data_IF_948953555439
#
_entry.id   IF_948953555439
#
_cell.length_a   1.000
_cell.length_b   1.000
_cell.length_c   1.000
_cell.angle_alpha   90.00
_cell.angle_beta   90.00
_cell.angle_gamma   90.00
#
_symmetry.space_group_name_H-M   'P 1'
#
loop_
_entity.id
_entity.type
_entity.pdbx_description
1 polymer ?
#
# COMPACT_ATOMS: atom_id res chain seq x y z
N UNK A 1 -20.38 -12.33 -2.93
CA UNK A 1 -19.37 -11.78 -2.24
C UNK A 1 -19.61 -11.92 -1.73
N UNK A 2 -18.53 -12.56 -1.18
CA UNK A 2 -17.76 -12.51 -0.03
C UNK A 2 -17.48 -10.84 0.92
N UNK A 3 -18.56 -11.76 1.78
CA UNK A 3 -18.08 -10.25 3.25
C UNK A 3 -16.97 -9.83 3.53
N UNK A 4 -16.34 -8.68 3.58
CA UNK A 4 -15.07 -8.39 3.97
C UNK A 4 -14.99 -8.64 5.60
N UNK A 5 -14.14 -9.20 6.06
CA UNK A 5 -13.15 -9.24 7.32
C UNK A 5 -13.48 -8.31 7.78
N UNK A 6 -14.01 -8.04 9.32
CA UNK A 6 -14.30 -6.98 10.31
C UNK A 6 -13.11 -6.78 10.86
N UNK A 7 -12.09 -6.02 11.18
CA UNK A 7 -11.02 -5.72 11.93
C UNK A 7 -11.26 -4.80 13.16
N UNK A 8 -10.81 -5.35 14.87
CA UNK A 8 -11.56 -4.35 15.63
C UNK A 8 -10.12 -3.65 15.69
N UNK A 9 -10.49 -2.23 16.52
CA UNK A 9 -9.35 -0.78 16.68
C UNK A 9 -8.14 -1.62 16.88
N UNK A 10 -7.11 -1.56 16.15
CA UNK A 10 -5.63 -1.74 16.63
C UNK A 10 -5.53 -2.84 15.71
N UNK A 11 -6.07 -4.07 15.30
CA UNK A 11 -6.36 -5.33 14.76
C UNK A 11 -5.48 -4.80 13.31
N UNK A 12 -4.35 -5.47 12.48
CA UNK A 12 -3.96 -5.37 11.32
C UNK A 12 -3.05 -6.75 10.94
N UNK A 13 -2.94 -6.87 9.64
CA UNK A 13 -2.02 -7.82 9.41
C UNK A 13 -0.20 -7.98 9.72
N UNK A 14 0.03 -8.75 10.14
CA UNK A 14 1.63 -8.88 10.68
C UNK A 14 1.93 -8.74 12.12
N UNK A 15 3.46 -9.17 12.43
CA UNK A 15 4.23 -9.71 13.65
C UNK A 15 4.10 -7.79 14.54
N UNK A 16 3.60 -7.57 15.37
CA UNK A 16 3.67 -7.10 16.30
C UNK A 16 4.87 -6.56 17.47
N UNK A 17 5.90 -6.05 16.77
CA UNK A 17 7.07 -5.71 17.67
C UNK A 17 7.28 -4.98 19.00
N UNK A 18 6.32 -3.49 18.72
CA UNK A 18 6.05 -2.67 20.01
C UNK A 18 5.09 -2.33 19.88
N UNK A 19 4.22 -1.74 20.80
CA UNK A 19 3.23 -1.14 21.04
C UNK A 19 2.71 -0.73 22.42
N UNK A 20 2.04 0.28 22.16
CA UNK A 20 1.31 1.61 23.49
C UNK A 20 0.22 1.50 23.21
N UNK A 21 -1.17 1.24 24.15
CA UNK A 21 -2.68 1.21 23.87
C UNK A 21 -2.82 2.43 25.17
N UNK A 22 -3.35 3.65 24.48
CA UNK A 22 -4.12 4.71 25.40
C UNK A 22 -5.38 4.64 25.29
N UNK A 23 -5.64 5.67 25.77
CA UNK A 23 -7.65 5.63 25.88
C UNK A 23 -7.64 6.13 24.61
N UNK A 24 -6.87 6.90 23.80
CA UNK A 24 -7.59 8.02 22.85
C UNK A 24 -6.48 6.78 21.08
N UNK A 25 -5.74 6.72 21.81
CA UNK A 25 -4.68 5.74 20.64
C UNK A 25 -4.15 4.62 21.19
N UNK A 26 -4.74 3.77 19.57
CA UNK A 26 -3.60 2.41 19.62
C UNK A 26 -2.67 2.27 18.66
N UNK A 27 -1.33 2.56 19.30
CA UNK A 27 0.30 2.68 18.75
C UNK A 27 0.76 1.45 18.27
N UNK A 28 1.20 1.16 17.22
CA UNK A 28 1.67 -0.33 16.82
C UNK A 28 2.32 -0.07 15.85
N UNK A 29 4.09 -0.58 16.08
CA UNK A 29 4.44 -0.93 15.18
C UNK A 29 4.70 -2.31 14.78
N UNK A 30 4.81 -2.72 13.65
CA UNK A 30 4.67 -3.99 12.86
C UNK A 30 5.58 -4.35 11.94
N UNK A 31 5.66 -5.78 11.45
CA UNK A 31 6.68 -6.36 10.35
C UNK A 31 5.49 -7.31 9.78
N UNK A 32 5.13 -6.65 8.36
CA UNK A 32 4.97 -7.81 7.43
C UNK A 32 5.06 -9.18 7.45
N UNK A 33 4.58 -9.95 7.50
CA UNK A 33 4.21 -11.33 7.74
C UNK A 33 3.55 -12.07 6.91
N UNK A 34 2.79 -11.89 6.52
CA UNK A 34 1.81 -12.11 5.59
C UNK A 34 2.36 -12.35 3.72
N UNK A 35 2.36 -13.37 2.79
CA UNK A 35 2.20 -12.87 1.62
C UNK A 35 1.26 -12.39 1.15
N UNK A 36 1.27 -11.75 -0.11
CA UNK A 36 0.00 -10.81 -1.19
C UNK A 36 -0.95 -11.54 -1.19
N UNK A 37 -0.96 -13.24 -1.00
CA UNK A 37 -2.12 -13.94 -1.12
C UNK A 37 -2.83 -14.13 -0.01
N UNK A 38 -2.28 -14.08 1.10
CA UNK A 38 -3.21 -14.55 2.21
C UNK A 38 -3.68 -13.24 2.61
N UNK A 39 -3.60 -12.03 2.15
CA UNK A 39 -4.28 -11.37 2.79
C UNK A 39 -5.62 -10.75 1.92
N UNK A 40 -6.70 -11.18 3.24
CA UNK A 40 -7.79 -10.61 2.43
C UNK A 40 -8.38 -9.48 2.69
N UNK A 41 -9.44 -9.29 1.94
CA UNK A 41 -10.03 -8.06 2.24
C UNK A 41 -10.90 -8.02 3.46
N UNK A 42 -10.44 -6.22 3.96
CA UNK A 42 -10.75 -6.23 5.12
C UNK A 42 -11.42 -4.71 5.67
N UNK A 43 -12.18 -4.88 6.30
CA UNK A 43 -12.65 -3.17 6.54
C UNK A 43 -12.35 -3.37 8.67
N UNK A 44 -11.53 -1.99 8.94
CA UNK A 44 -11.70 -1.33 10.33
C UNK A 44 -12.58 -0.99 10.58
N UNK A 45 -12.81 -1.15 12.19
CA UNK A 45 -14.02 -0.21 12.96
C UNK A 45 -13.90 1.11 12.73
N UNK A 46 -12.04 1.33 13.15
CA UNK A 46 -11.40 2.59 13.53
C UNK A 46 -10.83 3.04 12.16
N UNK A 47 -10.73 4.79 12.41
CA UNK A 47 -10.02 5.60 11.71
C UNK A 47 -8.46 5.59 12.29
N UNK A 48 -7.58 4.98 11.15
CA UNK A 48 -5.86 4.86 11.53
C UNK A 48 -5.23 5.79 10.47
N UNK A 49 -3.55 6.09 10.57
CA UNK A 49 -2.66 5.85 10.12
C UNK A 49 -2.06 4.70 9.72
N UNK A 50 -1.22 4.42 8.64
CA UNK A 50 -0.47 3.61 8.44
C UNK A 50 0.68 4.48 8.06
N UNK A 51 2.14 4.68 8.76
CA UNK A 51 3.50 4.92 7.83
C UNK A 51 4.25 3.82 7.76
N UNK A 52 4.57 3.74 6.35
CA UNK A 52 5.76 2.60 5.78
C UNK A 52 6.90 2.83 5.83
N UNK A 53 7.30 2.13 6.85
CA UNK A 53 8.45 2.45 7.29
C UNK A 53 9.96 1.83 6.38
N UNK A 54 9.49 1.10 5.85
CA UNK A 54 10.56 -0.27 5.17
C UNK A 54 9.83 -0.81 3.97
N UNK A 55 9.85 -1.29 2.46
CA UNK A 55 9.00 -2.11 1.75
C UNK A 55 8.22 -1.46 1.00
N UNK A 56 7.78 -1.89 -0.10
CA UNK A 56 6.63 -1.17 -1.26
C UNK A 56 4.84 -1.75 -0.44
N UNK A 57 4.18 -0.67 -0.06
CA UNK A 57 2.97 -0.83 0.22
C UNK A 57 2.17 -0.62 -0.61
N UNK A 58 1.07 -1.77 -0.46
CA UNK A 58 0.21 -1.68 -2.07
C UNK A 58 -1.11 -1.86 -0.98
N UNK A 59 -2.05 -1.04 -1.46
CA UNK A 59 -3.43 -0.70 -1.51
C UNK A 59 -4.48 -0.53 -2.41
N UNK A 60 -5.44 -0.82 -1.82
CA UNK A 60 -6.93 -1.19 -2.74
C UNK A 60 -7.70 0.00 -1.84
N UNK A 61 -7.47 0.83 -1.06
CA UNK A 61 -8.37 1.92 -0.45
C UNK A 61 -8.92 3.21 -1.65
N UNK A 62 -9.95 3.69 -1.32
CA UNK A 62 -10.01 4.42 -2.37
C UNK A 62 -9.13 5.65 -2.23
N UNK A 63 -8.62 6.20 -3.00
CA UNK A 63 -7.78 7.19 -3.70
C UNK A 63 -6.35 6.87 -2.38
N UNK A 64 -6.30 5.55 -1.97
CA UNK A 64 -4.65 5.58 -1.54
C UNK A 64 -4.14 5.21 -3.30
N UNK A 65 -2.24 5.59 -3.19
CA UNK A 65 -1.39 5.29 -4.60
C UNK A 65 -1.33 3.61 -4.46
N UNK A 66 -2.12 3.26 -5.36
CA UNK A 66 -1.65 1.65 -5.59
C UNK A 66 -0.73 1.12 -5.53
N UNK A 67 0.31 1.91 -5.14
CA UNK A 67 1.62 1.12 -5.03
C UNK A 67 2.47 2.64 -3.78
N UNK A 68 2.88 2.48 -3.05
CA UNK A 68 3.44 3.70 -2.04
C UNK A 68 4.76 3.13 -1.16
N UNK A 69 5.72 3.13 -1.75
CA UNK A 69 7.23 2.75 -1.40
C UNK A 69 7.09 4.03 -0.13
N UNK A 70 8.17 2.76 0.76
CA UNK A 70 8.82 4.18 2.43
C UNK A 70 9.74 5.06 1.88
N UNK A 71 9.53 6.10 2.34
CA UNK A 71 8.81 6.41 3.34
C UNK A 71 7.36 7.17 2.91
N UNK A 72 6.12 6.13 3.94
CA UNK A 72 4.53 6.96 3.19
C UNK A 72 3.77 6.63 4.22
N UNK A 73 2.91 7.89 4.65
CA UNK A 73 2.05 8.10 5.50
C UNK A 73 1.07 8.24 4.55
N UNK A 74 -0.45 7.05 5.14
CA UNK A 74 -1.65 6.87 4.43
C UNK A 74 -2.33 7.37 5.88
N UNK A 75 -3.67 8.29 6.06
CA UNK A 75 -4.69 8.31 6.48
C UNK A 75 -6.26 7.23 6.07
N UNK A 76 -6.34 6.40 7.29
CA UNK A 76 -7.58 5.42 6.25
C UNK A 76 -8.76 6.05 7.43
N UNK A 77 -9.55 6.36 6.61
CA UNK A 77 -11.53 6.74 7.74
C UNK A 77 -11.59 5.73 8.19
N UNK A 78 -12.22 5.59 8.96
CA UNK A 78 -13.30 4.58 9.69
C UNK A 78 -13.85 3.95 8.62
N UNK A 79 -14.21 2.46 8.61
CA UNK A 79 -15.26 2.02 7.75
C UNK A 79 -14.59 1.80 5.98
N UNK A 80 -13.71 2.24 6.05
CA UNK A 80 -12.66 1.55 4.76
C UNK A 80 -12.28 0.33 4.37
N UNK A 81 -13.07 0.20 3.36
CA UNK A 81 -12.83 -1.74 2.75
C UNK A 81 -11.38 -1.85 2.55
N UNK A 82 -10.12 -2.24 2.33
CA UNK A 82 -9.18 -2.65 1.46
C UNK A 82 -8.53 -4.19 1.87
N UNK A 83 -7.59 -3.63 1.09
CA UNK A 83 -6.43 -5.00 1.02
C UNK A 83 -5.14 -4.49 1.21
N UNK A 84 -4.59 -4.35 2.02
CA UNK A 84 -3.45 -3.62 2.19
C UNK A 84 -2.39 -5.09 2.11
N UNK A 85 -1.39 -4.81 1.76
CA UNK A 85 0.01 -5.47 1.02
C UNK A 85 1.31 -5.34 1.24
N UNK A 86 2.41 -5.79 1.02
CA UNK A 86 3.44 -5.60 1.19
C UNK A 86 4.09 -6.68 -0.47
N UNK A 87 4.72 -5.65 -1.19
CA UNK A 87 5.52 -6.37 -2.08
C UNK A 87 6.57 -7.11 -1.74
N UNK A 88 6.25 -8.55 -1.95
CA UNK A 88 7.04 -9.78 -1.59
C UNK A 88 6.69 -10.33 -0.03
N UNK A 89 5.94 -9.95 0.52
CA UNK A 89 5.28 -9.90 1.70
C UNK A 89 6.24 -9.64 2.78
N UNK A 90 7.02 -8.71 2.56
CA UNK A 90 8.05 -7.59 3.37
C UNK A 90 8.02 -6.79 3.58
N UNK A 91 8.08 -5.83 4.56
CA UNK A 91 7.96 -4.72 5.16
C UNK A 91 7.91 -4.23 6.18
N UNK A 92 8.09 -3.18 6.62
CA UNK A 92 7.41 -2.61 8.17
C UNK A 92 6.99 -1.40 8.23
N UNK A 93 6.09 -1.02 9.38
CA UNK A 93 4.85 -0.24 9.41
C UNK A 93 4.82 0.19 10.46
N UNK A 94 4.19 1.30 10.67
CA UNK A 94 3.55 1.71 12.04
C UNK A 94 2.45 2.19 11.76
N UNK A 95 1.10 1.81 12.77
CA UNK A 95 -0.19 1.99 12.54
C UNK A 95 -0.28 2.71 13.92
N UNK A 96 -1.58 3.94 13.63
CA UNK A 96 -1.93 4.56 14.73
C UNK A 96 -3.32 5.03 14.44
N UNK A 97 -3.93 3.80 15.77
CA UNK A 97 -5.70 3.69 15.60
C UNK A 97 -6.26 5.09 16.76
N UNK A 98 -7.00 5.21 16.32
CA UNK A 98 -7.98 6.63 16.83
C UNK A 98 -9.09 6.00 17.46
N UNK A 99 -9.36 5.87 18.53
CA UNK A 99 -10.68 5.58 20.08
C UNK A 99 -11.86 6.01 19.16
N UNK A 100 -13.05 5.40 18.58
CA UNK A 100 -13.91 6.02 18.38
C UNK A 100 -14.60 6.98 19.17
N UNK A 101 -14.27 7.24 19.93
CA UNK A 101 -14.75 8.63 21.01
C UNK A 101 -14.07 9.59 20.54
N UNK A 102 -13.08 9.85 20.03
CA UNK A 102 -12.41 10.86 19.47
C UNK A 102 -12.70 11.52 18.30
N UNK A 103 -13.99 10.36 17.34
CA UNK A 103 -14.24 11.09 16.42
C UNK A 103 -15.25 11.08 16.77
N UNK A 104 -16.36 10.90 17.49
CA UNK A 104 -17.57 11.37 17.32
C UNK A 104 -17.80 12.81 17.96
N UNK A 105 -16.61 13.65 18.76
CA UNK A 105 -16.59 14.93 19.28
C UNK A 105 -15.29 15.84 18.34
N UNK A 106 -15.53 15.17 16.92
CA UNK A 106 -15.01 15.82 15.63
C UNK A 106 -15.42 15.65 14.48
N UNK A 107 -16.33 16.46 14.45
CA UNK A 107 -17.15 15.85 13.48
C UNK A 107 -16.47 16.51 11.85
N UNK A 108 -15.81 18.18 12.05
CA UNK A 108 -14.93 18.57 11.32
C UNK A 108 -13.51 17.48 10.69
N UNK A 109 -13.16 16.94 11.53
CA UNK A 109 -12.27 15.78 11.30
C UNK A 109 -12.45 14.59 10.67
N UNK A 110 -14.02 14.16 11.02
CA UNK A 110 -14.91 12.94 10.20
C UNK A 110 -15.34 13.51 8.72
N UNK A 111 -15.51 14.64 8.69
CA UNK A 111 -16.11 15.63 7.45
C UNK A 111 -15.09 15.76 6.66
N UNK A 112 -13.85 15.66 6.57
CA UNK A 112 -12.58 15.95 6.04
C UNK A 112 -12.22 15.33 5.58
N UNK A 113 -12.36 13.86 5.69
CA UNK A 113 -11.85 12.80 4.67
C UNK A 113 -12.80 11.32 4.45
N UNK A 114 -13.33 11.11 3.54
CA UNK A 114 -14.52 10.22 3.35
C UNK A 114 -13.86 8.96 2.45
N UNK A 115 -12.57 9.20 2.32
CA UNK A 115 -11.58 8.29 1.49
C UNK A 115 -9.46 8.52 2.29
N UNK A 116 -9.57 7.17 2.31
CA UNK A 116 -7.44 7.14 1.86
C UNK A 116 -7.17 8.35 1.86
N UNK A 117 -6.58 9.16 2.33
CA UNK A 117 -5.61 10.32 1.57
C UNK A 117 -3.89 10.08 2.46
N UNK A 118 -3.32 10.26 1.41
CA UNK A 118 -1.48 10.35 1.48
C UNK A 118 -1.55 11.86 2.22
N UNK A 119 -0.61 11.72 3.35
CA UNK A 119 0.06 12.82 3.46
C UNK A 119 1.71 13.22 3.06
N UNK A 120 1.53 14.13 2.54
CA UNK A 120 3.27 14.42 1.60
C UNK A 120 3.72 15.54 2.41
N UNK A 121 3.28 16.26 2.98
CA UNK A 121 4.08 17.40 3.68
C UNK A 121 5.44 17.11 4.63
N UNK A 122 6.00 18.08 4.59
CA UNK A 122 7.18 17.15 5.84
C UNK A 122 6.85 17.18 7.41
N UNK A 123 6.18 18.23 7.66
CA UNK A 123 5.51 17.98 8.74
C UNK A 123 5.10 16.80 9.86
N UNK A 124 4.23 16.50 8.46
CA UNK A 124 3.39 14.90 8.47
C UNK A 124 4.70 14.26 9.11
N UNK A 125 5.27 13.78 7.82
CA UNK A 125 6.26 13.19 7.63
C UNK A 125 7.53 12.69 8.85
N UNK A 126 7.68 14.11 9.34
CA UNK A 126 8.73 14.48 10.70
C UNK A 126 8.05 14.23 11.63
N UNK A 127 6.62 14.07 12.05
CA UNK A 127 6.03 14.01 13.15
C UNK A 127 5.64 11.91 12.89
N UNK A 128 5.51 11.27 12.18
CA UNK A 128 5.36 10.11 11.89
C UNK A 128 6.95 9.35 11.84
N UNK A 129 8.14 9.66 11.95
CA UNK A 129 9.49 9.48 12.14
C UNK A 129 9.41 10.10 13.69
N UNK A 130 9.31 10.80 14.01
CA UNK A 130 9.69 11.06 15.43
C UNK A 130 8.59 9.62 16.33
N UNK A 131 7.55 10.02 15.92
CA UNK A 131 6.56 8.96 16.32
C UNK A 131 6.92 7.50 16.83
N UNK A 132 7.60 7.03 15.31
CA UNK A 132 7.85 5.69 14.76
C UNK A 132 9.55 5.18 15.26
N UNK A 133 9.92 6.63 16.03
CA UNK A 133 11.36 6.45 16.55
C UNK A 133 11.13 5.91 18.31
N UNK A 134 10.07 6.86 19.00
CA UNK A 134 10.13 6.78 20.51
C UNK A 134 9.75 5.70 20.61
N UNK A 135 8.33 5.14 20.18
CA UNK A 135 7.78 3.72 20.25
C UNK A 135 8.76 2.64 20.03
N UNK A 136 9.74 2.69 19.32
CA UNK A 136 11.01 1.96 18.98
C UNK A 136 11.80 2.04 20.13
N UNK A 137 11.52 2.89 20.93
CA UNK A 137 12.64 3.07 22.05
C UNK A 137 11.97 3.10 23.62
N UNK A 138 10.92 2.37 23.22
CA UNK A 138 10.05 2.56 24.78
C UNK A 138 9.79 3.78 25.06
N UNK A 139 9.45 4.74 24.66
CA UNK A 139 8.91 5.75 25.04
C UNK A 139 8.07 5.49 25.68
N UNK A 140 7.37 6.71 26.78
CA UNK A 140 6.81 7.07 27.56
C UNK A 140 5.43 7.06 27.12
N UNK A 141 3.93 6.86 27.38
CA UNK A 141 2.27 6.63 27.05
C UNK A 141 2.56 8.60 26.52
N UNK A 142 3.04 9.17 27.46
CA UNK A 142 2.54 10.83 27.51
C UNK A 142 3.38 11.51 26.11
N UNK A 143 4.83 11.03 25.80
CA UNK A 143 5.12 11.16 24.69
C UNK A 143 4.79 10.83 23.60
N UNK A 144 4.03 9.08 23.36
CA UNK A 144 3.84 8.98 22.30
C UNK A 144 1.93 9.73 22.14
N UNK A 145 1.61 10.10 23.13
CA UNK A 145 -0.04 10.48 23.07
C UNK A 145 0.23 11.44 21.94
N UNK A 146 1.17 12.36 22.23
CA UNK A 146 1.36 13.76 21.92
C UNK A 146 2.13 14.18 20.56
N UNK A 147 2.97 12.84 20.05
CA UNK A 147 3.44 12.65 18.90
C UNK A 147 2.30 11.79 17.84
N UNK A 148 1.24 10.99 18.47
CA UNK A 148 -0.27 10.93 17.70
C UNK A 148 -1.32 12.22 17.69
N UNK A 149 -0.99 12.83 18.52
CA UNK A 149 -1.56 14.32 18.42
C UNK A 149 -1.28 14.85 17.01
N UNK A 150 0.04 15.44 17.39
CA UNK A 150 0.89 15.98 16.19
C UNK A 150 0.15 15.42 14.77
N UNK A 151 0.40 13.75 14.34
CA UNK A 151 -0.17 13.35 13.38
C UNK A 151 -1.32 13.42 13.08
N UNK A 152 -2.39 13.67 14.23
CA UNK A 152 -3.65 13.96 13.60
C UNK A 152 -4.37 15.44 13.38
N UNK A 153 -3.48 16.45 14.01
CA UNK A 153 -3.47 17.62 13.47
C UNK A 153 -2.89 17.71 11.67
N UNK A 154 -2.18 17.01 11.94
CA UNK A 154 -1.65 16.86 9.88
C UNK A 154 -2.43 16.59 9.08
N UNK A 155 -3.72 15.84 9.19
CA UNK A 155 -5.43 16.06 8.99
C UNK A 155 -6.06 17.59 8.62
N UNK A 156 -6.15 18.72 9.47
CA UNK A 156 -6.05 19.60 9.07
C UNK A 156 -5.88 20.16 7.29
N UNK A 157 -4.73 20.49 7.49
CA UNK A 157 -3.91 20.79 6.53
C UNK A 157 -4.04 19.92 4.88
N UNK A 158 -4.68 18.70 5.32
CA UNK A 158 -4.94 17.90 3.85
C UNK A 158 -6.46 18.36 3.07
N UNK A 159 -5.81 18.41 1.80
CA UNK A 159 -6.87 18.41 0.85
C UNK A 159 -8.31 17.24 1.07
N UNK A 160 -9.50 17.89 1.37
CA UNK A 160 -10.51 16.95 1.37
C UNK A 160 -10.84 16.78 0.03
N UNK A 161 -11.11 15.01 0.98
CA UNK A 161 -11.66 13.90 -0.94
C UNK A 161 -12.64 13.63 -0.47
N UNK A 162 -13.74 13.87 -1.19
CA UNK A 162 -15.35 13.55 -0.88
C UNK A 162 -14.83 11.90 -1.82
N UNK A 163 -15.74 11.34 -0.75
CA UNK A 163 -15.89 9.82 -1.66
C UNK A 163 -16.56 9.85 -3.44
N UNK A 164 -16.28 9.04 -4.07
CA UNK A 164 -17.08 9.01 -5.33
C UNK A 164 -17.89 8.02 -5.00
N UNK A 165 -18.79 8.33 -5.81
CA UNK A 165 -20.11 7.58 -5.81
C UNK A 165 -19.42 6.36 -7.21
N UNK A 166 -19.35 5.57 -6.40
CA UNK A 166 -18.38 4.08 -7.24
C UNK A 166 -19.25 3.05 -7.44
N UNK A 167 -19.49 1.97 -8.83
CA UNK A 167 -20.04 1.20 -9.04
C UNK A 167 -19.86 0.17 -8.30
N UNK A 168 -20.36 -1.09 -7.34
CA UNK A 168 -20.52 -1.99 -6.87
C UNK A 168 -19.37 -3.20 -7.02
N UNK A 169 -18.97 -3.03 -7.99
CA UNK A 169 -18.17 -3.99 -8.94
C UNK A 169 -16.59 -3.43 -8.69
N UNK A 170 -16.33 -1.81 -8.72
CA UNK A 170 -15.25 -1.00 -8.59
C UNK A 170 -13.76 -2.17 -7.92
N UNK A 171 -14.56 -1.83 -6.65
CA UNK A 171 -13.31 -3.25 -5.82
C UNK A 171 -13.21 -4.26 -6.39
N UNK A 172 -14.31 -5.10 -6.68
CA UNK A 172 -13.91 -6.10 -7.26
C UNK A 172 -12.89 -6.33 -8.54
N UNK A 173 -13.20 -5.68 -9.32
CA UNK A 173 -12.34 -5.44 -10.84
C UNK A 173 -11.36 -4.70 -10.50
N UNK A 174 -10.43 -4.16 -9.06
CA UNK A 174 -9.39 -4.15 -8.69
C UNK A 174 -8.86 -5.05 -8.10
N UNK A 175 -9.39 -5.89 -7.61
CA UNK A 175 -8.81 -7.14 -6.85
C UNK A 175 -8.95 -8.21 -8.18
N UNK A 176 -9.28 -7.91 -8.96
CA UNK A 176 -9.07 -9.02 -10.08
C UNK A 176 -8.16 -8.80 -11.22
N UNK A 177 -8.11 -7.66 -11.46
CA UNK A 177 -6.40 -7.20 -11.69
C UNK A 177 -5.65 -7.91 -11.03
N UNK A 178 -5.50 -6.92 -9.59
CA UNK A 178 -4.24 -7.63 -8.85
C UNK A 178 -4.05 -8.98 -8.36
N UNK A 179 -5.41 -9.83 -8.66
CA UNK A 179 -4.93 -11.21 -8.33
C UNK A 179 -4.59 -11.88 -9.75
N UNK A 180 -5.05 -11.55 -11.05
CA UNK A 180 -5.39 -12.61 -11.90
C UNK A 180 -3.78 -11.19 -12.40
N UNK A 181 -3.14 -10.62 -12.18
CA UNK A 181 -2.00 -9.98 -12.49
C UNK A 181 -0.71 -11.32 -13.10
N UNK A 182 -0.74 -12.43 -12.42
CA UNK A 182 0.01 -13.78 -12.55
C UNK A 182 -0.11 -14.42 -14.31
N UNK A 183 -1.56 -14.13 -14.42
CA UNK A 183 -2.11 -14.94 -15.50
C UNK A 183 -1.44 -14.11 -17.03
N UNK A 184 -0.28 -14.38 -17.44
CA UNK A 184 0.05 -14.05 -18.82
C UNK A 184 -0.71 -13.55 -19.55
N UNK A 185 -1.73 -13.74 -20.28
CA UNK A 185 -2.76 -13.78 -20.37
C UNK A 185 -4.17 -13.26 -20.40
N UNK A 186 -4.28 -12.51 -19.33
CA UNK A 186 -5.10 -11.48 -18.61
C UNK A 186 -5.06 -10.35 -19.92
N UNK A 187 -6.25 -9.84 -20.16
CA UNK A 187 -6.80 -8.31 -20.75
C UNK A 187 -7.48 -7.89 -20.22
N UNK A 188 -7.37 -6.77 -20.05
CA UNK A 188 -8.27 -6.01 -19.30
C UNK A 188 -10.04 -5.98 -19.93
N UNK A 189 -9.89 -6.53 -21.23
CA UNK A 189 -11.15 -6.39 -21.97
C UNK A 189 -12.39 -7.99 -21.46
N UNK A 190 -11.01 -9.07 -20.74
CA UNK A 190 -11.78 -10.36 -19.80
C UNK A 190 -11.86 -9.50 -18.59
N UNK A 191 -11.57 -9.00 -17.98
CA UNK A 191 -11.85 -8.41 -16.32
C UNK A 191 -13.33 -7.61 -17.12
N UNK A 192 -13.28 -6.74 -17.57
CA UNK A 192 -14.85 -5.88 -18.27
C UNK A 192 -15.26 -6.98 -18.55
N UNK A 193 -15.85 -7.66 -19.74
CA UNK A 193 -16.44 -8.56 -19.81
C UNK A 193 -17.13 -9.68 -18.88
N UNK A 194 -16.23 -10.19 -17.65
CA UNK A 194 -16.63 -11.11 -16.60
C UNK A 194 -17.64 -10.08 -15.72
N UNK A 195 -17.12 -8.83 -15.86
CA UNK A 195 -18.09 -7.95 -14.69
C UNK A 195 -18.99 -7.23 -15.53
N UNK A 196 -19.38 -7.87 -16.73
CA UNK A 196 -20.82 -7.05 -17.80
C UNK A 196 -20.99 -5.44 -17.86
N UNK A 197 -19.18 -4.90 -18.08
CA UNK A 197 -19.31 -3.82 -18.37
C UNK A 197 -18.35 -3.46 -19.27
N UNK A 198 -18.17 -1.89 -19.66
CA UNK A 198 -17.83 -1.64 -21.28
C UNK A 198 -16.42 -1.36 -20.69
N UNK A 199 -14.80 -1.42 -21.48
CA UNK A 199 -13.91 -1.18 -20.96
C UNK A 199 -13.48 0.14 -20.76
N UNK A 200 -14.09 1.01 -22.04
CA UNK A 200 -13.88 2.65 -21.53
C UNK A 200 -14.63 2.83 -20.13
N UNK A 201 -15.69 2.10 -19.87
CA UNK A 201 -16.47 2.32 -18.31
C UNK A 201 -15.83 2.55 -17.33
N UNK A 202 -15.23 1.11 -17.30
CA UNK A 202 -13.92 0.38 -16.56
C UNK A 202 -13.19 1.61 -16.12
N UNK A 203 -11.92 1.59 -17.34
CA UNK A 203 -11.09 2.69 -17.22
C UNK A 203 -11.26 3.64 -16.48
N UNK A 204 -12.77 4.97 -16.85
CA UNK A 204 -13.15 6.39 -16.19
C UNK A 204 -12.79 5.59 -14.59
N UNK A 205 -14.13 4.52 -14.16
CA UNK A 205 -14.12 4.30 -13.00
C UNK A 205 -12.50 4.35 -12.32
N UNK A 206 -11.88 3.19 -12.45
CA UNK A 206 -10.34 3.33 -12.11
C UNK A 206 -9.79 4.54 -12.18
N UNK A 207 -10.09 5.80 -12.94
CA UNK A 207 -9.23 6.54 -12.73
C UNK A 207 -9.61 7.23 -12.02
N UNK A 208 -10.85 7.40 -11.43
CA UNK A 208 -11.67 8.68 -10.59
C UNK A 208 -11.04 7.55 -9.50
N UNK A 209 -11.40 6.43 -9.26
CA UNK A 209 -11.44 5.50 -7.75
C UNK A 209 -9.46 5.88 -7.25
N UNK A 210 -8.52 5.47 -8.54
CA UNK A 210 -6.96 4.88 -7.89
C UNK A 210 -6.13 5.47 -8.60
N UNK A 211 -6.52 6.88 -9.53
CA UNK A 211 -5.56 7.78 -10.42
C UNK A 211 -5.09 7.27 -11.73
N UNK A 212 -5.82 5.91 -12.24
CA UNK A 212 -4.34 5.20 -12.85
C UNK A 212 -5.89 4.27 -13.53
N UNK A 213 -5.17 3.89 -14.84
CA UNK A 213 -6.15 3.04 -15.81
C UNK A 213 -5.84 1.08 -15.30
N UNK A 214 -6.85 0.43 -15.19
CA UNK A 214 -6.65 -1.05 -15.36
C UNK A 214 -5.33 -1.20 -15.94
N UNK A 215 -4.96 -1.24 -17.17
CA UNK A 215 -3.60 -1.36 -17.50
C UNK A 215 -2.19 -1.09 -17.52
N UNK A 216 -2.49 0.61 -16.43
CA UNK A 216 -1.23 0.79 -15.65
C UNK A 216 -0.94 -0.12 -14.64
N UNK A 217 -2.26 -0.22 -13.70
CA UNK A 217 -2.05 -1.10 -12.01
C UNK A 217 -1.52 -2.47 -12.87
N UNK A 218 -2.32 -3.43 -14.07
CA UNK A 218 -1.75 -4.60 -14.33
C UNK A 218 -0.37 -4.32 -14.92
N UNK A 219 0.02 -3.37 -15.45
CA UNK A 219 1.82 -3.55 -15.91
C UNK A 219 2.42 -3.09 -14.94
N UNK A 220 2.13 -2.75 -13.79
CA UNK A 220 3.01 -2.38 -12.64
C UNK A 220 2.91 -3.26 -11.81
N UNK A 221 2.02 -3.59 -11.65
CA UNK A 221 2.44 -5.00 -11.13
C UNK A 221 3.00 -6.39 -11.73
N UNK A 222 3.10 -6.51 -13.27
CA UNK A 222 4.23 -7.25 -13.76
C UNK A 222 5.36 -6.94 -13.82
N UNK A 223 5.86 -5.21 -13.50
CA UNK A 223 6.86 -5.21 -13.47
C UNK A 223 7.25 -5.16 -12.11
N UNK A 224 6.33 -5.50 -11.22
CA UNK A 224 6.76 -5.77 -9.62
C UNK A 224 7.09 -7.11 -9.38
N UNK A 225 6.65 -8.19 -10.52
CA UNK A 225 6.87 -9.15 -10.21
C UNK A 225 8.16 -9.80 -11.00
N UNK A 226 8.58 -9.04 -11.92
CA UNK A 226 10.01 -8.74 -13.02
C UNK A 226 11.11 -8.49 -11.91
N UNK A 227 10.76 -7.82 -10.67
CA UNK A 227 11.73 -7.33 -10.05
C UNK A 227 12.53 -8.54 -8.78
N UNK A 228 11.33 -9.56 -8.78
CA UNK A 228 11.77 -10.62 -8.03
C UNK A 228 12.58 -12.06 -9.00
N UNK A 229 11.74 -11.80 -10.42
CA UNK A 229 12.82 -12.57 -10.90
C UNK A 229 13.93 -12.06 -12.24
N UNK A 230 14.47 -10.72 -11.68
CA UNK A 230 15.27 -10.42 -12.17
C UNK A 230 16.60 -10.46 -10.63
N UNK A 231 16.03 -11.71 -9.74
CA UNK A 231 17.26 -11.65 -9.02
C UNK A 231 17.76 -13.28 -8.88
N UNK A 232 17.27 -13.70 -9.93
CA UNK A 232 17.55 -15.46 -10.76
C UNK A 232 18.48 -14.92 -12.04
N UNK A 233 20.13 -15.36 -11.85
CA UNK A 233 21.11 -14.43 -12.93
C UNK A 233 21.07 -15.79 -14.28
N UNK A 234 20.43 -16.90 -13.70
CA UNK A 234 19.97 -17.73 -14.97
C UNK A 234 18.85 -17.40 -15.80
N UNK A 235 18.00 -16.84 -15.66
CA UNK A 235 17.00 -15.94 -16.47
C UNK A 235 17.06 -14.83 -17.33
N UNK A 236 16.92 -15.07 -18.93
CA UNK A 236 17.41 -13.88 -19.47
C UNK A 236 16.70 -12.49 -19.35
N UNK A 237 17.01 -11.69 -19.92
CA UNK A 237 15.71 -10.76 -19.90
C UNK A 237 14.67 -10.85 -20.43
N UNK A 238 14.65 -11.58 -22.17
CA UNK A 238 13.72 -12.02 -22.99
C UNK A 238 12.61 -12.86 -21.48
N UNK A 239 13.19 -14.01 -21.12
CA UNK A 239 12.67 -15.10 -20.19
C UNK A 239 12.05 -13.80 -19.08
N UNK A 240 12.49 -13.64 -18.80
CA UNK A 240 11.81 -12.65 -17.63
C UNK A 240 10.50 -11.60 -17.97
N UNK A 241 10.74 -11.17 -19.29
CA UNK A 241 9.45 -10.52 -19.60
C UNK A 241 8.27 -11.46 -19.96
N UNK A 242 8.28 -12.33 -20.69
CA UNK A 242 7.67 -13.35 -21.25
C UNK A 242 6.82 -14.05 -20.01
N UNK A 243 7.62 -14.47 -18.98
CA UNK A 243 7.19 -15.05 -17.71
C UNK A 243 6.05 -14.38 -16.68
N UNK A 244 6.19 -12.92 -16.86
CA UNK A 244 5.52 -11.83 -16.12
C UNK A 244 4.27 -11.36 -17.23
N UNK A 245 4.22 -11.88 -18.53
CA UNK A 245 3.22 -11.51 -19.23
C UNK A 245 3.92 -10.05 -20.42
N UNK A 246 4.91 -9.82 -20.60
CA UNK A 246 5.51 -8.87 -21.43
C UNK A 246 5.52 -9.70 -22.83
N UNK A 247 4.85 -8.47 -23.46
CA UNK A 247 5.05 -8.77 -25.49
C UNK A 247 6.39 -9.28 -25.72
N UNK A 248 7.72 -8.94 -25.17
CA UNK A 248 8.82 -8.56 -25.26
C UNK A 248 9.86 -8.00 -24.28
N UNK A 249 11.07 -8.10 -24.39
CA UNK A 249 12.07 -7.53 -23.54
C UNK A 249 11.87 -6.15 -23.65
N UNK A 250 11.69 -5.49 -24.72
CA UNK A 250 11.54 -4.19 -24.92
C UNK A 250 10.00 -3.55 -24.26
N UNK A 251 9.28 -3.74 -24.06
CA UNK A 251 8.02 -3.78 -23.37
C UNK A 251 8.44 -3.53 -22.16
N UNK A 252 8.67 -4.88 -21.61
CA UNK A 252 9.23 -4.86 -20.22
C UNK A 252 9.95 -4.06 -19.68
N UNK A 253 11.29 -3.58 -20.54
CA UNK A 253 12.02 -2.69 -20.34
C UNK A 253 11.76 -0.98 -20.19
N UNK A 254 10.83 -0.78 -21.17
CA UNK A 254 10.01 0.84 -21.15
C UNK A 254 9.06 0.86 -20.02
N UNK A 255 8.29 -0.02 -19.06
CA UNK A 255 7.30 -0.27 -18.48
C UNK A 255 8.27 -0.03 -17.20
N UNK A 256 9.11 -0.98 -17.32
CA UNK A 256 10.00 -0.52 -15.75
C UNK A 256 11.18 0.28 -15.42
N UNK A 257 11.25 1.10 -17.00
CA UNK A 257 12.27 2.36 -16.81
C UNK A 257 10.99 3.57 -15.86
N UNK A 258 10.22 3.45 -17.04
CA UNK A 258 9.03 4.78 -16.36
C UNK A 258 8.72 3.86 -15.14
N UNK A 259 8.69 2.81 -14.38
CA UNK A 259 8.17 2.50 -13.12
C UNK A 259 9.37 3.23 -12.25
N UNK A 260 10.52 2.64 -12.45
CA UNK A 260 11.80 2.46 -11.57
C UNK A 260 13.07 3.70 -12.12
N UNK A 261 13.14 4.16 -12.88
CA UNK A 261 13.77 5.22 -13.67
C UNK A 261 15.02 4.57 -14.09
N UNK A 262 15.05 3.52 -14.20
CA UNK A 262 16.28 2.63 -14.42
C UNK A 262 15.68 1.56 -14.93
N UNK A 263 16.88 1.01 -16.03
CA UNK A 263 16.58 -0.18 -16.72
C UNK A 263 16.72 -1.72 -16.01
N UNK A 264 16.00 -2.81 -16.11
CA UNK A 264 15.76 -4.37 -15.77
C UNK A 264 17.72 -4.69 -15.63
N UNK A 265 18.10 -4.62 -16.35
CA UNK A 265 19.63 -4.58 -16.60
C UNK A 265 20.46 -4.01 -15.05
N UNK A 266 19.78 -2.64 -15.38
CA UNK A 266 21.20 -1.63 -13.93
C UNK A 266 20.23 -2.27 -13.15
N UNK A 267 18.88 -2.51 -12.88
CA UNK A 267 18.51 -2.56 -11.39
C UNK A 267 18.82 -4.59 -11.44
N UNK A 268 19.26 -5.47 -11.72
CA UNK A 268 19.82 -6.68 -11.75
C UNK A 268 21.36 -6.87 -11.55
N UNK A 269 21.93 -5.45 -11.96
CA UNK A 269 23.62 -5.28 -11.93
C UNK A 269 23.92 -4.65 -9.96
N UNK A 270 22.75 -3.41 -9.72
CA UNK A 270 22.53 -3.10 -8.61
C UNK A 270 22.61 -4.32 -7.56
N UNK A 271 21.74 -5.06 -7.77
CA UNK A 271 21.25 -6.17 -6.95
C UNK A 271 22.12 -7.03 -6.46
N UNK A 272 22.85 -7.60 -7.11
CA UNK A 272 24.20 -7.89 -7.11
C UNK A 272 25.38 -7.61 -6.72
N UNK A 273 25.78 -6.32 -6.98
CA UNK A 273 26.84 -5.66 -6.47
C UNK A 273 26.51 -5.15 -5.10
N UNK A 274 25.20 -4.89 -4.57
CA UNK A 274 24.76 -4.87 -3.03
C UNK A 274 25.16 -6.27 -2.38
N UNK A 275 24.72 -7.42 -2.88
CA UNK A 275 25.19 -8.58 -2.18
C UNK A 275 26.75 -9.06 -2.03
N UNK A 276 27.39 -8.18 -2.23
CA UNK A 276 29.16 -8.42 -2.07
C UNK A 276 29.72 -7.90 -1.34
N UNK A 277 29.09 -6.75 -1.27
CA UNK A 277 29.55 -6.00 0.12
C UNK A 277 29.00 -5.90 1.65
N UNK A 278 28.68 -7.08 2.10
CA UNK A 278 28.40 -7.07 3.14
C UNK A 278 30.07 -7.75 4.01
N UNK A 279 30.31 -6.74 5.03
CA UNK A 279 31.98 -7.52 5.57
C UNK A 279 31.34 -8.72 6.27
N UNK A 280 31.86 -9.68 5.94
CA UNK A 280 31.94 -11.01 7.19
C UNK A 280 32.68 -10.32 8.74
N UNK A 281 31.41 -10.06 9.21
CA UNK A 281 31.66 -9.35 11.01
C UNK A 281 31.58 -11.10 11.80
N UNK A 282 33.01 -11.93 11.04
CA UNK A 282 33.51 -12.88 12.35
C UNK A 282 34.73 -12.30 12.53
N UNK A 283 35.28 -11.77 13.58
CA UNK A 283 35.95 -11.56 14.37
C UNK A 283 35.77 -11.00 15.89
#
# INVERSE_FOLDING_TARGET
>A
MTTPLQFKSGQFYGDVHHGARGSIFDIRRLKATRGEDEVATHRHDDAHFVFVLSGTYISSALHAPPRAPAPTLVFNPAGTTHRDRFVDGKGSFMTVSLAPALLSGAEELHAAQECATVLRDTASAAAAFRLARDIGRGGDGALLEAGAWEMLASLHKAPRQARPALPGWAHQAYEAVMDLANDTHLRIADVAAALGVHPVHLARVFRQAWGCSPGDLLRWRRVDQACGLLRRPELSMADVALSVGFADQSHMSRAFQARYGMTPSNYRRQMFQTSKTTPNLQD
#
